data_IF_738736200035
#
_entry.id   IF_738736200035
#
_cell.length_a   1.000
_cell.length_b   1.000
_cell.length_c   1.000
_cell.angle_alpha   90.00
_cell.angle_beta   90.00
_cell.angle_gamma   90.00
#
_symmetry.space_group_name_H-M   'P 1'
#
loop_
_entity.id
_entity.type
_entity.pdbx_description
1 polymer ?
#
# COMPACT_ATOMS: atom_id res chain seq x y z
N UNK A 1 23.42 -5.70 3.23
CA UNK A 1 22.71 -6.46 1.95
C UNK A 1 22.17 -6.10 0.63
N UNK A 2 23.35 -5.19 0.17
CA UNK A 2 23.10 -4.56 -1.38
C UNK A 2 21.53 -4.11 -1.46
N UNK A 3 20.68 -3.82 -0.65
CA UNK A 3 19.66 -3.06 -1.00
C UNK A 3 19.62 -1.76 -2.21
N UNK A 4 18.54 -1.42 -3.01
CA UNK A 4 18.44 -0.52 -3.64
C UNK A 4 18.20 0.70 -2.67
N UNK A 5 18.04 1.77 -3.25
CA UNK A 5 17.92 2.72 -2.75
C UNK A 5 16.15 2.58 -2.59
N UNK A 6 15.75 2.88 -1.10
CA UNK A 6 14.55 2.56 -1.06
C UNK A 6 13.43 3.73 -1.67
N UNK A 7 12.33 3.23 -2.15
CA UNK A 7 11.59 3.87 -2.47
C UNK A 7 10.66 4.55 -1.82
N UNK A 8 10.93 6.25 -1.08
CA UNK A 8 9.94 6.69 -0.20
C UNK A 8 8.58 7.38 -0.43
N UNK A 9 7.19 6.82 0.42
CA UNK A 9 6.26 7.83 0.51
C UNK A 9 6.11 7.89 1.46
N UNK A 10 5.55 9.43 0.98
CA UNK A 10 5.59 10.21 1.99
C UNK A 10 4.17 10.65 2.26
N UNK A 11 3.54 10.78 3.27
CA UNK A 11 2.13 11.20 4.17
C UNK A 11 1.89 12.23 5.09
N UNK A 12 0.45 12.59 5.35
CA UNK A 12 0.39 13.68 6.04
C UNK A 12 -1.06 12.84 6.50
N UNK A 13 -1.44 12.92 8.10
CA UNK A 13 -2.72 12.65 8.38
C UNK A 13 -2.90 13.51 9.64
N UNK A 14 -4.14 13.56 9.73
CA UNK A 14 -4.93 13.97 11.25
C UNK A 14 -6.02 12.79 11.87
N UNK A 15 -5.76 12.59 13.24
CA UNK A 15 -6.85 12.02 13.71
C UNK A 15 -7.98 13.10 14.32
N UNK A 16 -8.99 12.83 14.88
CA UNK A 16 -10.52 13.36 14.42
C UNK A 16 -11.36 12.76 15.49
N UNK A 17 -12.19 13.63 16.09
CA UNK A 17 -13.18 13.06 16.95
C UNK A 17 -14.08 13.31 16.40
N UNK A 18 -15.11 12.13 16.65
CA UNK A 18 -16.20 11.77 15.59
C UNK A 18 -16.29 11.61 14.14
N UNK A 19 -16.98 11.27 13.34
CA UNK A 19 -17.30 10.78 12.04
C UNK A 19 -17.21 12.02 10.75
N UNK A 20 -17.88 13.46 11.38
CA UNK A 20 -18.26 14.34 10.56
C UNK A 20 -19.30 14.04 9.68
N UNK A 21 -19.09 13.82 8.08
CA UNK A 21 -20.23 13.35 7.56
C UNK A 21 -20.18 11.98 6.78
N UNK A 22 -19.12 11.06 7.19
CA UNK A 22 -18.89 9.67 6.86
C UNK A 22 -19.91 8.97 7.44
N UNK A 23 -20.43 7.99 6.96
CA UNK A 23 -21.27 6.85 7.66
C UNK A 23 -20.67 5.85 8.41
N UNK A 24 -21.01 5.48 9.48
CA UNK A 24 -20.96 4.88 10.25
C UNK A 24 -19.74 3.46 9.73
N UNK A 25 -19.14 3.11 9.90
CA UNK A 25 -18.26 2.10 9.28
C UNK A 25 -17.53 2.21 7.81
N UNK A 26 -17.58 3.09 7.15
CA UNK A 26 -17.28 3.84 5.67
C UNK A 26 -15.98 4.16 5.59
N UNK A 27 -15.39 3.11 4.71
CA UNK A 27 -13.88 3.61 4.35
C UNK A 27 -14.02 4.60 3.33
N UNK A 28 -13.58 5.60 2.80
CA UNK A 28 -13.07 6.46 1.81
C UNK A 28 -11.77 6.50 1.27
N UNK A 29 -11.65 6.77 -0.20
CA UNK A 29 -10.60 6.63 -1.04
C UNK A 29 -10.82 7.82 -2.06
N UNK A 30 -10.12 8.46 -2.12
CA UNK A 30 -9.97 10.10 -3.08
C UNK A 30 -8.79 10.08 -3.81
N UNK A 31 -8.93 9.10 -5.20
CA UNK A 31 -8.34 9.79 -6.43
C UNK A 31 -7.80 10.81 -6.88
N UNK A 32 -7.08 11.37 -7.01
CA UNK A 32 -6.93 12.85 -8.19
C UNK A 32 -6.84 13.99 -7.29
N UNK A 33 -6.28 13.79 -6.05
CA UNK A 33 -6.48 15.04 -5.22
C UNK A 33 -4.77 15.05 -5.33
N UNK A 34 -3.99 14.14 -5.56
CA UNK A 34 -2.41 14.39 -5.41
C UNK A 34 -1.72 13.29 -6.67
N UNK A 35 -0.88 13.75 -7.32
CA UNK A 35 -0.27 12.74 -8.34
C UNK A 35 0.29 12.07 -7.36
N UNK A 36 -0.05 9.95 -8.12
CA UNK A 36 0.60 9.42 -8.20
C UNK A 36 0.61 8.84 -6.92
N UNK A 37 -0.70 9.20 -5.71
CA UNK A 37 -0.97 8.53 -4.60
C UNK A 37 -2.62 8.78 -4.32
N UNK A 38 -3.21 8.41 -3.02
CA UNK A 38 -4.74 9.23 -2.77
C UNK A 38 -4.46 9.59 -1.47
N UNK A 39 -5.77 10.54 -1.29
CA UNK A 39 -6.41 10.78 0.15
C UNK A 39 -7.67 9.58 0.72
N UNK A 40 -7.79 9.53 2.28
CA UNK A 40 -8.28 8.94 2.67
C UNK A 40 -8.77 9.33 4.10
N UNK A 41 -10.06 8.70 4.58
CA UNK A 41 -10.92 8.45 5.08
C UNK A 41 -11.37 7.24 5.89
N UNK A 42 -10.57 6.80 7.06
CA UNK A 42 -10.74 6.02 7.42
C UNK A 42 -11.71 6.06 8.80
N UNK A 43 -12.53 5.32 9.17
CA UNK A 43 -13.13 4.88 10.59
C UNK A 43 -12.13 4.60 11.98
N UNK A 44 -12.34 5.26 12.82
CA UNK A 44 -11.78 4.68 13.78
C UNK A 44 -12.78 5.02 15.02
N UNK A 45 -12.19 4.40 16.42
CA UNK A 45 -12.99 4.02 17.21
C UNK A 45 -13.50 5.47 17.94
N UNK A 46 -14.57 5.91 18.28
CA UNK A 46 -14.74 7.54 18.36
C UNK A 46 -14.37 8.30 17.23
N UNK A 47 -13.80 8.22 16.22
CA UNK A 47 -13.11 8.90 15.47
C UNK A 47 -12.92 8.81 13.92
N UNK A 48 -12.24 9.31 13.23
CA UNK A 48 -11.64 9.01 12.02
C UNK A 48 -9.97 9.77 11.84
N UNK A 49 -9.49 9.19 10.98
CA UNK A 49 -8.02 9.20 10.74
C UNK A 49 -8.40 10.14 9.30
N UNK A 50 -7.86 10.61 8.81
CA UNK A 50 -8.26 11.62 7.49
C UNK A 50 -6.61 11.72 7.39
N UNK A 51 -6.16 11.63 6.11
CA UNK A 51 -4.58 11.38 5.68
C UNK A 51 -4.58 11.61 4.26
N UNK A 52 -3.67 12.28 3.48
CA UNK A 52 -2.76 11.97 2.08
C UNK A 52 -1.61 11.42 2.05
N UNK A 53 -1.20 10.97 0.85
CA UNK A 53 0.09 10.08 0.18
C UNK A 53 0.35 10.37 -1.07
N UNK A 54 1.47 10.57 -1.29
CA UNK A 54 2.37 10.53 -2.32
C UNK A 54 3.12 8.73 -2.25
N UNK A 55 2.79 8.04 -3.30
CA UNK A 55 3.93 6.69 -3.30
C UNK A 55 4.76 6.46 -4.22
N UNK A 56 4.52 6.79 -5.35
CA UNK A 56 5.30 6.86 -6.51
C UNK A 56 6.06 8.13 -7.18
N UNK A 57 7.16 8.54 -7.25
CA UNK A 57 7.61 9.64 -7.55
C UNK A 57 7.99 11.10 -6.81
N UNK A 58 7.71 11.94 -7.35
CA UNK A 58 8.07 12.83 -6.36
C UNK A 58 6.75 14.08 -6.06
N UNK A 59 6.82 14.21 -5.13
CA UNK A 59 5.22 14.97 -4.36
C UNK A 59 5.29 16.10 -5.26
N UNK A 60 4.20 16.53 -6.34
CA UNK A 60 3.34 17.54 -6.79
C UNK A 60 2.77 18.52 -6.21
N UNK A 61 1.93 17.92 -4.87
CA UNK A 61 0.84 19.12 -4.15
C UNK A 61 1.67 18.94 -2.55
N UNK A 62 1.07 20.24 -2.18
CA UNK A 62 1.50 19.97 -0.41
C UNK A 62 0.17 19.41 0.42
N UNK A 63 0.64 18.65 0.81
CA UNK A 63 -0.06 17.61 1.61
C UNK A 63 -0.72 18.36 2.65
N UNK A 64 -0.65 19.99 3.06
CA UNK A 64 -0.83 20.23 4.16
C UNK A 64 -2.50 21.28 3.61
N UNK A 65 -2.75 21.70 2.20
CA UNK A 65 -3.21 22.25 1.26
C UNK A 65 -4.29 21.30 0.73
N UNK A 66 -4.10 20.17 0.75
CA UNK A 66 -4.76 19.19 0.11
C UNK A 66 -5.84 19.19 0.99
N UNK A 67 -5.31 18.53 2.50
CA UNK A 67 -5.70 18.15 3.76
C UNK A 67 -6.79 19.40 4.21
N UNK A 68 -6.09 20.33 3.89
CA UNK A 68 -7.38 22.15 4.12
C UNK A 68 -8.48 21.86 3.35
N UNK A 69 -8.73 21.23 2.36
CA UNK A 69 -9.24 20.81 0.89
C UNK A 69 -10.38 19.82 1.59
N UNK A 70 -9.67 18.73 2.19
CA UNK A 70 -10.61 17.99 2.23
C UNK A 70 -11.70 17.99 3.74
N UNK A 71 -10.58 18.44 4.47
CA UNK A 71 -11.55 18.68 5.91
C UNK A 71 -12.88 18.94 5.50
N UNK A 72 -12.74 19.98 5.45
CA UNK A 72 -14.53 20.76 5.34
C UNK A 72 -15.47 19.92 4.22
N UNK A 73 -15.04 19.19 3.37
CA UNK A 73 -15.78 18.04 2.74
C UNK A 73 -16.12 17.12 3.49
N UNK A 74 -15.60 17.01 4.73
CA UNK A 74 -15.81 15.79 5.30
C UNK A 74 -16.41 16.35 6.70
N UNK A 75 -16.62 17.11 6.87
CA UNK A 75 -17.77 17.77 7.94
C UNK A 75 -16.73 18.40 9.12
N UNK A 76 -15.44 18.61 8.77
CA UNK A 76 -14.33 19.73 9.85
C UNK A 76 -13.79 20.71 9.43
N UNK A 77 -13.40 21.53 10.22
CA UNK A 77 -12.72 22.34 9.86
C UNK A 77 -11.52 22.11 9.25
N UNK A 78 -11.11 23.26 8.16
CA UNK A 78 -9.81 23.14 7.45
C UNK A 78 -8.59 22.69 8.19
N UNK A 79 -8.55 23.72 9.32
CA UNK A 79 -6.89 23.09 10.47
C UNK A 79 -7.81 22.45 11.66
N UNK A 80 -8.21 21.42 11.81
CA UNK A 80 -8.46 20.61 12.81
C UNK A 80 -7.55 20.08 12.63
N UNK A 81 -7.17 19.32 14.13
CA UNK A 81 -6.65 18.20 14.63
C UNK A 81 -4.75 18.63 14.60
N UNK A 82 -4.15 17.96 15.03
CA UNK A 82 -2.94 18.02 14.87
C UNK A 82 -1.96 17.09 13.26
N UNK A 83 -1.08 17.67 12.85
CA UNK A 83 -0.66 17.34 11.68
C UNK A 83 -0.19 15.74 11.97
N UNK A 84 0.11 14.99 11.04
CA UNK A 84 1.30 13.75 11.49
C UNK A 84 1.58 13.61 10.08
N UNK A 85 3.27 13.87 9.82
CA UNK A 85 3.61 13.40 8.95
C UNK A 85 4.28 12.32 8.90
N UNK A 86 4.30 11.23 7.71
CA UNK A 86 4.79 9.67 7.86
C UNK A 86 6.01 9.84 6.52
N UNK A 87 6.44 8.59 6.60
CA UNK A 87 7.22 8.15 5.59
C UNK A 87 7.31 6.69 5.54
N UNK A 88 6.84 6.18 4.67
CA UNK A 88 6.64 4.78 4.23
C UNK A 88 7.68 4.70 3.25
N UNK A 89 8.47 3.09 3.52
CA UNK A 89 9.38 2.39 2.65
C UNK A 89 8.84 1.76 1.70
N UNK A 90 8.31 2.17 0.42
CA UNK A 90 7.33 1.55 -0.91
C UNK A 90 8.39 0.16 -1.51
N UNK A 91 7.46 -0.76 -1.72
CA UNK A 91 8.23 -1.74 -2.45
C UNK A 91 8.69 -1.48 -3.78
N UNK A 92 10.05 -1.25 -4.04
CA UNK A 92 10.54 -1.00 -5.33
C UNK A 92 11.55 -2.00 -6.28
N UNK A 93 11.25 -3.61 -5.75
CA UNK A 93 12.17 -4.59 -6.44
C UNK A 93 12.09 -5.83 -5.52
N UNK A 94 12.59 -6.94 -6.12
CA UNK A 94 13.21 -7.79 -5.50
C UNK A 94 14.52 -7.83 -4.77
N UNK A 95 14.71 -7.86 -3.52
CA UNK A 95 16.15 -7.61 -2.85
C UNK A 95 16.61 -8.39 -2.20
N UNK A 96 17.57 -8.82 -1.19
CA UNK A 96 17.94 -9.80 -0.07
C UNK A 96 17.62 -9.49 0.98
N UNK A 97 16.69 -10.13 1.66
CA UNK A 97 16.09 -9.74 3.11
C UNK A 97 16.98 -10.36 4.08
N UNK A 98 18.05 -11.49 4.00
CA UNK A 98 18.76 -12.61 5.16
C UNK A 98 19.83 -11.82 4.68
N UNK A 99 20.81 -12.02 5.74
CA UNK A 99 22.32 -11.69 5.87
C UNK A 99 22.69 -13.02 6.49
N UNK A 100 24.10 -12.50 7.68
CA UNK A 100 24.63 -13.35 8.23
C UNK A 100 24.47 -13.07 9.41
N UNK A 101 23.51 -14.32 10.12
CA UNK A 101 22.64 -13.64 10.97
C UNK A 101 21.44 -12.79 11.71
N UNK A 102 21.21 -12.17 10.42
CA UNK A 102 20.12 -11.27 9.99
C UNK A 102 19.07 -11.12 9.14
N UNK A 103 17.92 -10.98 9.43
CA UNK A 103 16.63 -10.88 8.57
C UNK A 103 15.97 -9.51 8.67
N UNK A 104 15.51 -8.88 7.79
CA UNK A 104 14.94 -7.43 7.65
C UNK A 104 13.35 -8.08 7.47
N UNK A 105 12.27 -7.44 8.29
CA UNK A 105 10.85 -7.56 7.73
C UNK A 105 10.24 -5.94 7.86
N UNK A 106 9.02 -6.11 7.06
CA UNK A 106 7.94 -5.14 7.59
C UNK A 106 9.04 -3.70 6.16
N UNK A 107 8.77 -2.75 7.11
CA UNK A 107 9.10 -1.41 6.46
C UNK A 107 10.29 -1.07 6.07
N UNK A 108 11.08 -1.80 7.25
CA UNK A 108 12.77 -2.10 7.00
C UNK A 108 13.29 -2.86 5.91
N UNK A 109 12.32 -3.75 5.44
CA UNK A 109 12.64 -4.61 4.46
C UNK A 109 11.62 -4.14 2.55
N UNK A 110 11.14 -2.57 3.12
CA UNK A 110 10.41 -2.13 2.13
C UNK A 110 9.81 -2.90 0.99
N UNK A 111 8.75 -3.59 2.24
CA UNK A 111 7.65 -4.58 1.93
C UNK A 111 5.90 -3.66 1.62
N UNK A 112 6.08 -2.62 1.86
CA UNK A 112 4.85 -1.89 1.48
C UNK A 112 4.00 -1.79 0.23
N UNK A 113 3.29 -2.00 0.00
CA UNK A 113 2.44 -2.21 -1.29
C UNK A 113 2.35 -0.99 -1.80
N UNK A 114 2.97 -1.17 -3.30
CA UNK A 114 3.52 -0.04 -4.18
C UNK A 114 2.18 0.60 -4.76
N UNK A 115 0.98 0.52 -4.18
CA UNK A 115 -0.36 1.00 -4.94
C UNK A 115 -1.17 1.57 -4.03
N UNK A 116 -1.65 0.70 -3.01
CA UNK A 116 -2.62 0.68 -1.93
C UNK A 116 -1.88 1.00 -0.43
N UNK A 117 -0.46 1.38 -0.59
CA UNK A 117 0.23 1.71 0.57
C UNK A 117 0.40 0.90 1.64
N UNK A 118 -0.22 -0.49 1.92
CA UNK A 118 -0.55 -0.84 3.08
C UNK A 118 0.64 -1.77 3.53
N UNK A 119 0.99 -1.73 4.66
CA UNK A 119 2.04 -1.76 5.31
C UNK A 119 1.87 -2.89 6.85
N UNK A 120 0.80 -3.00 6.50
CA UNK A 120 0.56 -3.90 8.58
C UNK A 120 0.49 -5.37 8.16
N UNK A 121 -0.07 -5.93 6.85
CA UNK A 121 -0.14 -7.29 6.69
C UNK A 121 1.21 -7.67 6.10
N UNK A 122 2.27 -7.07 5.38
CA UNK A 122 3.51 -7.72 4.51
C UNK A 122 4.31 -7.62 6.13
N UNK A 123 4.27 -6.40 7.07
CA UNK A 123 4.89 -6.51 8.27
C UNK A 123 4.78 -7.74 9.10
N UNK A 124 3.72 -8.10 9.31
CA UNK A 124 3.10 -9.59 10.25
C UNK A 124 3.54 -10.73 9.22
N UNK A 125 3.49 -10.74 7.87
CA UNK A 125 3.60 -11.67 6.73
C UNK A 125 4.82 -12.30 7.20
N UNK A 126 5.94 -11.13 7.48
CA UNK A 126 6.98 -11.10 6.90
C UNK A 126 7.97 -11.46 8.20
N UNK A 127 7.54 -10.99 9.28
CA UNK A 127 8.00 -11.35 11.42
C UNK A 127 7.29 -13.22 11.44
N UNK A 128 6.36 -13.23 10.70
CA UNK A 128 5.71 -14.62 10.95
C UNK A 128 6.51 -15.72 10.35
N UNK A 129 7.20 -15.32 9.12
CA UNK A 129 7.77 -16.04 7.76
C UNK A 129 9.72 -15.88 8.68
N UNK A 130 10.00 -14.59 9.08
CA UNK A 130 11.27 -14.74 9.47
C UNK A 130 11.46 -15.67 11.01
N UNK A 131 10.32 -15.96 11.48
CA UNK A 131 10.62 -16.62 12.73
C UNK A 131 10.64 -18.24 12.48
N UNK A 132 9.79 -18.64 11.21
CA UNK A 132 9.69 -20.35 10.62
C UNK A 132 11.19 -20.42 10.60
N UNK A 133 12.58 -19.15 9.39
CA UNK A 133 13.11 -19.58 9.16
C UNK A 133 14.22 -19.21 10.40
N UNK A 134 14.58 -18.69 11.49
CA UNK A 134 15.12 -18.11 12.23
C UNK A 134 15.26 -19.70 13.88
N UNK A 135 13.78 -19.85 13.84
CA UNK A 135 14.14 -20.96 14.74
C UNK A 135 14.61 -22.31 14.11
N UNK A 136 15.02 -23.30 13.35
CA UNK A 136 15.69 -24.30 12.88
C UNK A 136 17.09 -23.70 12.45
N UNK A 137 17.10 -22.49 12.36
CA UNK A 137 18.68 -21.83 12.05
C UNK A 137 19.02 -21.77 13.60
N UNK A 138 18.60 -21.30 14.53
CA UNK A 138 18.99 -21.22 15.84
C UNK A 138 19.13 -22.32 16.63
N UNK A 139 18.46 -23.33 16.34
CA UNK A 139 18.83 -24.78 16.95
C UNK A 139 19.70 -25.44 16.37
N UNK A 140 20.68 -24.70 14.93
CA UNK A 140 21.23 -25.49 14.34
C UNK A 140 20.60 -26.75 13.10
N UNK A 141 19.72 -26.52 12.72
CA UNK A 141 18.92 -27.90 11.97
C UNK A 141 18.83 -27.01 10.23
N UNK A 142 19.30 -25.55 10.39
CA UNK A 142 19.45 -24.98 9.06
C UNK A 142 21.16 -24.22 8.92
N UNK A 143 21.63 -24.64 7.95
CA UNK A 143 22.80 -23.61 7.61
C UNK A 143 23.27 -22.38 7.36
N UNK A 144 21.55 -22.03 7.06
CA UNK A 144 21.80 -20.88 6.61
C UNK A 144 20.67 -20.03 6.44
N UNK A 145 19.88 -18.88 6.59
CA UNK A 145 18.83 -18.02 6.31
C UNK A 145 18.27 -17.49 4.69
N UNK A 146 18.82 -18.21 3.57
CA UNK A 146 18.63 -18.17 2.51
C UNK A 146 16.65 -17.92 1.99
N UNK A 147 16.52 -18.99 2.66
CA UNK A 147 15.00 -19.26 2.32
C UNK A 147 14.33 -18.14 2.59
N UNK A 148 14.52 -17.69 3.59
CA UNK A 148 13.74 -16.64 4.30
C UNK A 148 13.56 -15.72 2.59
N UNK A 149 14.45 -15.09 2.76
CA UNK A 149 14.37 -14.31 0.58
C UNK A 149 13.83 -14.67 -0.32
N UNK A 150 13.75 -16.09 -0.36
CA UNK A 150 13.06 -17.00 -0.86
C UNK A 150 12.02 -16.96 -1.08
N UNK A 151 10.98 -17.54 -0.14
CA UNK A 151 10.35 -17.38 0.75
C UNK A 151 9.23 -16.25 0.54
N UNK A 152 9.66 -14.90 1.00
CA UNK A 152 9.30 -13.95 0.69
C UNK A 152 8.66 -13.23 -0.54
N UNK A 153 10.08 -13.58 -1.53
CA UNK A 153 9.48 -13.07 -2.85
C UNK A 153 8.65 -14.08 -3.37
N UNK A 154 8.57 -15.38 -3.26
CA UNK A 154 7.04 -16.13 -4.07
C UNK A 154 5.92 -16.01 -3.21
N UNK A 155 5.97 -15.15 -2.25
CA UNK A 155 4.58 -15.25 -0.97
C UNK A 155 3.77 -13.41 -1.21
N UNK A 156 5.34 -13.02 -1.33
CA UNK A 156 4.79 -11.58 -1.59
C UNK A 156 5.13 -10.62 -2.89
N UNK A 157 6.34 -11.11 -3.13
CA UNK A 157 7.05 -10.28 -4.26
C UNK A 157 6.50 -10.26 -5.27
N UNK A 158 6.25 -11.79 -5.88
CA UNK A 158 5.16 -11.58 -7.39
C UNK A 158 3.96 -10.72 -7.38
N UNK A 159 2.76 -10.92 -6.59
CA UNK A 159 2.30 -9.70 -6.83
C UNK A 159 2.41 -8.27 -6.56
N UNK A 160 3.32 -8.32 -5.70
CA UNK A 160 3.83 -6.20 -5.73
C UNK A 160 4.69 -6.10 -6.62
N UNK A 161 4.79 -7.36 -7.43
CA UNK A 161 5.93 -6.71 -8.83
C UNK A 161 4.75 -6.27 -9.79
N UNK A 162 3.47 -7.12 -9.79
CA UNK A 162 2.40 -6.42 -10.66
C UNK A 162 1.60 -5.39 -10.21
N UNK A 163 1.35 -5.18 -8.57
CA UNK A 163 1.02 -4.10 -7.93
C UNK A 163 2.02 -2.62 -8.50
N UNK A 164 3.34 -3.01 -8.53
CA UNK A 164 4.02 -1.55 -9.15
C UNK A 164 3.73 -1.06 -10.41
N UNK A 165 3.77 -2.30 -11.39
CA UNK A 165 3.23 -2.04 -12.67
C UNK A 165 1.97 -1.48 -12.87
N UNK A 166 1.05 -2.24 -12.03
CA UNK A 166 -0.59 -1.52 -12.04
C UNK A 166 -0.35 0.30 -11.81
N UNK A 167 0.23 0.59 -10.30
CA UNK A 167 0.48 1.83 -9.74
C UNK A 167 0.93 2.46 -10.95
N UNK A 168 1.97 2.29 -12.21
CA UNK A 168 2.62 2.79 -12.75
C UNK A 168 1.77 3.56 -13.16
N UNK A 169 1.28 2.45 -14.44
CA UNK A 169 -0.54 2.46 -15.53
C UNK A 169 -0.83 3.40 -14.51
N UNK A 170 -1.58 3.30 -13.85
CA UNK A 170 -2.77 3.76 -12.87
C UNK A 170 -2.63 5.60 -12.64
N UNK A 171 -0.86 5.62 -12.41
CA UNK A 171 -0.68 6.81 -11.58
C UNK A 171 -0.52 7.78 -13.00
N UNK A 172 0.26 7.20 -14.10
CA UNK A 172 0.62 7.57 -15.23
C UNK A 172 -0.78 8.11 -15.88
N UNK A 173 -1.54 7.56 -15.83
CA UNK A 173 -3.32 7.93 -16.45
C UNK A 173 -4.64 7.91 -15.94
N UNK A 174 -4.48 8.55 -14.97
CA UNK A 174 -5.26 8.65 -13.66
C UNK A 174 -7.11 8.18 -14.18
N UNK A 175 -7.35 8.95 -15.65
CA UNK A 175 -8.57 9.13 -16.04
C UNK A 175 -8.74 7.58 -16.61
N UNK A 176 -7.79 7.04 -17.26
CA UNK A 176 -7.90 5.39 -17.95
C UNK A 176 -8.15 4.94 -16.70
N UNK A 177 -7.35 4.71 -15.93
CA UNK A 177 -7.16 4.31 -14.16
C UNK A 177 -8.67 4.09 -13.62
N UNK A 178 -8.90 4.95 -13.32
CA UNK A 178 -10.39 5.74 -12.92
C UNK A 178 -11.14 4.90 -13.76
N UNK A 179 -11.81 5.07 -15.03
CA UNK A 179 -12.13 4.65 -15.82
C UNK A 179 -12.76 2.71 -16.18
N UNK A 180 -11.23 2.58 -16.02
CA UNK A 180 -11.29 0.83 -16.00
C UNK A 180 -10.91 0.06 -14.66
N UNK A 181 -10.62 0.87 -13.60
CA UNK A 181 -10.59 0.57 -12.36
C UNK A 181 -11.48 0.42 -11.50
N UNK A 182 -11.34 1.96 -11.14
CA UNK A 182 -12.27 2.93 -9.41
C UNK A 182 -14.11 2.78 -10.05
N UNK A 183 -14.56 3.26 -10.97
CA UNK A 183 -15.57 3.42 -11.54
C UNK A 183 -16.19 2.31 -11.64
N UNK A 184 -15.81 1.07 -11.78
CA UNK A 184 -16.54 -0.16 -11.51
C UNK A 184 -17.32 -0.20 -9.77
N UNK A 185 -18.53 -1.01 -9.85
CA UNK A 185 -19.29 -1.51 -8.89
C UNK A 185 -18.31 -2.17 -8.34
N UNK A 186 -17.65 -3.09 -8.59
CA UNK A 186 -16.53 -4.01 -8.04
C UNK A 186 -15.23 -3.85 -7.75
N UNK A 187 -14.96 -2.17 -7.88
CA UNK A 187 -14.13 -1.62 -7.05
C UNK A 187 -13.49 -1.86 -6.17
N UNK A 188 -14.32 -1.28 -4.66
CA UNK A 188 -14.33 -1.91 -3.91
C UNK A 188 -14.47 -2.97 -2.95
N UNK A 189 -14.77 -3.76 -3.43
CA UNK A 189 -14.91 -5.50 -2.95
C UNK A 189 -13.32 -6.01 -3.02
N UNK A 190 -13.06 -5.48 -4.44
CA UNK A 190 -11.71 -5.92 -4.86
C UNK A 190 -9.91 -5.34 -4.08
N UNK A 191 -10.75 -4.27 -3.89
CA UNK A 191 -9.88 -3.40 -3.04
C UNK A 191 -9.32 -4.05 -1.79
N UNK A 192 -10.79 -4.48 -1.08
CA UNK A 192 -10.98 -5.21 0.45
C UNK A 192 -10.20 -6.73 0.10
N UNK A 193 -9.83 -7.11 -1.24
CA UNK A 193 -9.90 -8.42 -0.97
C UNK A 193 -8.47 -8.51 -1.61
N UNK A 194 -7.54 -6.92 -2.26
CA UNK A 194 -6.44 -6.88 -1.97
C UNK A 194 -5.95 -6.82 -0.76
N UNK A 195 -6.55 -5.72 0.31
CA UNK A 195 -6.37 -5.62 1.44
C UNK A 195 -5.99 -6.68 2.45
N UNK A 196 -7.16 -7.51 2.19
CA UNK A 196 -7.12 -8.73 2.99
C UNK A 196 -6.20 -10.01 2.46
N UNK A 197 -5.72 -9.64 1.76
CA UNK A 197 -4.66 -11.03 0.84
C UNK A 197 -6.23 -11.87 0.41
N UNK A 198 -6.65 -11.94 -0.11
CA UNK A 198 -7.73 -13.31 -0.84
C UNK A 198 -7.35 -13.17 -2.32
N UNK A 199 -7.14 -12.32 -2.99
CA UNK A 199 -6.69 -11.74 -4.30
C UNK A 199 -5.38 -10.88 -4.70
N UNK A 200 -4.57 -11.71 -5.16
CA UNK A 200 -3.21 -10.99 -5.60
C UNK A 200 -3.56 -9.76 -6.66
N UNK A 201 -2.23 -8.91 -6.93
CA UNK A 201 -2.65 -8.48 -8.38
C UNK A 201 -2.16 -9.03 -9.55
N UNK A 202 -1.43 -9.92 -9.42
CA UNK A 202 -1.18 -10.69 -10.67
C UNK A 202 -2.95 -11.49 -11.19
N UNK A 203 -4.05 -11.73 -10.03
CA UNK A 203 -5.39 -12.05 -10.13
C UNK A 203 -5.90 -10.94 -11.02
N UNK A 204 -5.75 -10.01 -10.56
CA UNK A 204 -5.94 -8.31 -11.60
C UNK A 204 -5.76 -8.49 -12.98
N UNK A 205 -4.44 -8.45 -12.84
CA UNK A 205 -3.12 -8.51 -14.45
C UNK A 205 -3.74 -9.66 -15.13
N UNK A 206 -4.05 -10.67 -14.96
CA UNK A 206 -4.71 -11.88 -15.71
C UNK A 206 -6.23 -11.66 -16.31
N UNK A 207 -7.42 -11.20 -15.72
CA UNK A 207 -8.29 -11.13 -15.93
C UNK A 207 -8.89 -9.55 -17.08
N UNK A 208 -7.99 -8.24 -16.55
CA UNK A 208 -7.66 -7.10 -17.50
C UNK A 208 -7.48 -7.82 -18.70
N UNK A 209 -6.25 -8.58 -18.97
CA UNK A 209 -5.41 -9.00 -20.56
C UNK A 209 -6.33 -9.41 -20.81
N UNK A 210 -6.77 -10.80 -19.88
CA UNK A 210 -7.78 -11.74 -20.91
C UNK A 210 -9.49 -11.11 -21.33
N UNK A 211 -9.82 -10.10 -20.88
CA UNK A 211 -11.08 -9.00 -21.18
C UNK A 211 -10.05 -8.39 -22.51
N UNK A 212 -9.50 -7.81 -22.48
CA UNK A 212 -8.36 -7.03 -23.88
C UNK A 212 -8.70 -7.63 -24.81
N UNK A 213 -8.11 -8.76 -24.42
CA UNK A 213 -8.15 -10.06 -25.71
C UNK A 213 -9.17 -10.53 -26.50
N UNK A 214 -10.32 -10.57 -25.17
CA UNK A 214 -11.78 -10.70 -25.43
C UNK A 214 -13.02 -9.47 -26.49
N UNK A 215 -11.85 -8.69 -26.10
CA UNK A 215 -12.78 -7.67 -27.16
C UNK A 215 -12.25 -7.24 -28.26
N UNK A 216 -11.09 -7.99 -28.77
CA UNK A 216 -10.18 -7.83 -29.87
C UNK A 216 -11.15 -8.87 -30.92
N UNK A 217 -11.80 -9.78 -30.48
CA UNK A 217 -12.82 -10.47 -31.69
C UNK A 217 -13.67 -9.99 -31.78
#
# INVERSE_FOLDING_TARGET
>A
LGAKQPQMATTMSVRLEGQGKLSDGTTRFEFGLVKQGFAWAFPLAGGVNIGVGSFIGKQDADPEQVLAQLLPDLGFAADAGIRQRGQLRVWNGHHRLDGNGIVVVGDAASLCDPFLAEGLRPALMSGCEAARHLSPWLKGDSKDLRGYSRSMRERWGESMAWGRRIAQVFYRFPGVGYQLGIKRPTAPRRIAQILSGEMGYGDIAQRVIKRLLLQRN
#
